data_IF_076122908252
#
_entry.id   IF_076122908252
#
_cell.length_a   1.000
_cell.length_b   1.000
_cell.length_c   1.000
_cell.angle_alpha   90.00
_cell.angle_beta   90.00
_cell.angle_gamma   90.00
#
_symmetry.space_group_name_H-M   'P 1'
#
loop_
_entity.id
_entity.type
_entity.pdbx_description
1 polymer ?
#
# COMPACT_ATOMS: atom_id res chain seq x y z
N UNK A 1 -72.55 -11.09 4.69
CA UNK A 1 -71.48 -11.92 3.48
C UNK A 1 -70.44 -12.47 3.99
N UNK A 2 -70.62 -13.33 3.97
CA UNK A 2 -69.08 -14.12 4.45
C UNK A 2 -68.96 -14.56 2.80
N UNK A 3 -67.34 -15.22 3.07
CA UNK A 3 -66.72 -16.53 2.35
C UNK A 3 -65.27 -16.51 2.39
N UNK A 4 -65.14 -17.93 2.92
CA UNK A 4 -63.48 -18.13 3.21
C UNK A 4 -62.96 -18.45 1.61
N UNK A 5 -61.60 -18.80 1.99
CA UNK A 5 -60.65 -20.06 1.46
C UNK A 5 -60.21 -18.88 0.08
N UNK A 6 -58.52 -19.63 0.27
CA UNK A 6 -57.79 -20.31 0.51
C UNK A 6 -56.60 -20.83 -0.10
N UNK A 7 -55.08 -20.49 -0.17
CA UNK A 7 -54.09 -21.13 -0.50
C UNK A 7 -53.66 -21.44 -2.04
N UNK A 8 -52.97 -21.09 -2.77
CA UNK A 8 -51.52 -21.83 -2.54
C UNK A 8 -50.54 -20.90 -3.13
N UNK A 9 -48.87 -21.43 -2.60
CA UNK A 9 -47.67 -20.91 -2.43
C UNK A 9 -47.12 -21.04 -4.24
N UNK A 10 -46.46 -20.37 -4.54
CA UNK A 10 -45.02 -19.97 -5.38
C UNK A 10 -44.52 -18.99 -5.62
N UNK A 11 -43.08 -18.55 -4.71
CA UNK A 11 -41.67 -19.25 -4.13
C UNK A 11 -40.75 -18.27 -5.72
N UNK A 12 -39.97 -17.32 -4.73
CA UNK A 12 -38.66 -17.23 -4.48
C UNK A 12 -38.12 -15.77 -3.98
N UNK A 13 -37.17 -15.96 -3.82
CA UNK A 13 -36.66 -15.01 -2.82
C UNK A 13 -35.61 -14.10 -3.61
N UNK A 14 -35.87 -13.12 -3.17
CA UNK A 14 -34.93 -11.53 -3.29
C UNK A 14 -34.59 -11.09 -2.27
N UNK A 15 -33.50 -11.81 -1.92
CA UNK A 15 -32.40 -10.72 -0.75
C UNK A 15 -32.14 -9.56 -1.98
N UNK A 16 -32.00 -8.59 -1.80
CA UNK A 16 -31.12 -7.51 -2.17
C UNK A 16 -30.13 -7.46 -1.31
N UNK A 17 -28.77 -8.02 -1.50
CA UNK A 17 -27.51 -7.79 -1.41
C UNK A 17 -26.74 -6.94 -2.02
N UNK A 18 -26.83 -5.70 -1.05
CA UNK A 18 -25.68 -4.67 -1.43
C UNK A 18 -24.63 -4.97 -1.83
N UNK A 19 -23.74 -4.64 -2.58
CA UNK A 19 -22.52 -5.06 -2.91
C UNK A 19 -21.58 -3.72 -4.00
N UNK A 20 -21.17 -3.24 -2.42
CA UNK A 20 -19.71 -2.03 -2.55
C UNK A 20 -19.12 -2.68 -1.26
N UNK A 21 -17.70 -2.52 -1.68
CA UNK A 21 -16.69 -2.01 -2.54
C UNK A 21 -15.38 -3.22 -2.41
N UNK A 22 -14.61 -3.27 -3.47
CA UNK A 22 -13.14 -4.43 -3.21
C UNK A 22 -12.13 -3.04 -1.97
N UNK A 23 -12.63 -2.91 -0.92
CA UNK A 23 -11.29 -2.17 0.06
C UNK A 23 -11.01 -3.31 1.07
N UNK A 24 -10.13 -3.62 1.01
CA UNK A 24 -10.06 -4.63 2.18
C UNK A 24 -9.24 -6.19 1.98
N UNK A 25 -8.37 -6.69 2.26
CA UNK A 25 -8.26 -7.89 2.35
C UNK A 25 -7.63 -9.17 0.90
N UNK A 26 -6.64 -9.10 0.56
CA UNK A 26 -6.16 -10.21 0.35
C UNK A 26 -5.56 -10.96 1.83
N UNK A 27 -6.05 -11.22 2.51
CA UNK A 27 -5.57 -12.79 3.86
C UNK A 27 -5.73 -13.83 3.01
N UNK A 28 -4.81 -14.52 3.45
CA UNK A 28 -4.64 -15.79 3.05
C UNK A 28 -5.41 -16.45 2.40
N UNK A 29 -4.81 -17.17 1.00
CA UNK A 29 -5.32 -18.43 0.54
C UNK A 29 -4.40 -19.41 0.85
N UNK A 30 -4.96 -19.82 1.87
CA UNK A 30 -4.56 -21.69 1.59
C UNK A 30 -4.36 -22.33 0.66
N UNK A 31 -3.21 -22.58 -0.04
CA UNK A 31 -2.86 -23.09 -1.62
C UNK A 31 -2.52 -24.43 -1.33
N UNK A 32 -3.78 -26.10 -1.61
CA UNK A 32 -3.49 -26.65 -1.65
C UNK A 32 -2.40 -27.65 -2.51
N UNK A 33 -1.06 -27.89 -2.28
CA UNK A 33 -0.07 -28.25 -3.45
C UNK A 33 -0.57 -29.75 -4.09
N UNK A 34 -1.08 -29.49 -5.66
CA UNK A 34 -1.23 -30.49 -6.48
C UNK A 34 0.34 -30.33 -7.38
N UNK A 35 1.34 -31.11 -7.05
CA UNK A 35 2.55 -32.17 -7.78
C UNK A 35 1.93 -32.43 -9.07
N UNK A 36 2.54 -31.44 -10.05
CA UNK A 36 3.21 -32.01 -11.17
C UNK A 36 3.98 -31.45 -11.81
N UNK A 37 5.63 -31.60 -11.89
CA UNK A 37 6.14 -31.03 -12.96
C UNK A 37 5.50 -31.53 -14.24
N UNK A 38 6.16 -30.28 -15.04
CA UNK A 38 6.37 -30.40 -16.74
C UNK A 38 6.82 -28.73 -17.08
N UNK A 39 8.52 -29.19 -17.42
CA UNK A 39 8.82 -28.08 -18.85
C UNK A 39 8.48 -26.66 -18.76
N UNK A 40 9.41 -25.91 -18.49
CA UNK A 40 9.54 -24.73 -18.76
C UNK A 40 9.44 -24.53 -19.99
N UNK A 41 8.55 -23.93 -20.72
CA UNK A 41 9.30 -22.68 -22.21
C UNK A 41 9.28 -21.59 -21.99
N UNK A 42 10.62 -20.94 -22.75
CA UNK A 42 11.11 -19.49 -22.35
C UNK A 42 10.26 -19.03 -22.67
N UNK A 43 9.85 -17.70 -21.99
CA UNK A 43 9.11 -16.26 -22.61
C UNK A 43 9.75 -15.02 -21.95
N UNK A 44 10.10 -14.29 -23.33
CA UNK A 44 10.37 -13.14 -23.70
C UNK A 44 9.96 -12.60 -24.15
N UNK A 45 8.64 -11.89 -23.68
CA UNK A 45 7.60 -11.42 -24.39
C UNK A 45 8.33 -9.96 -23.93
N UNK A 46 8.47 -9.27 -25.07
CA UNK A 46 9.28 -7.74 -24.86
C UNK A 46 8.35 -7.18 -23.19
N UNK A 47 8.78 -6.44 -22.40
CA UNK A 47 8.04 -5.74 -21.59
C UNK A 47 7.39 -4.68 -22.58
N UNK A 48 7.31 -4.48 -23.77
CA UNK A 48 6.25 -3.41 -24.08
C UNK A 48 5.29 -3.93 -24.38
N UNK A 49 5.12 -5.62 -24.65
CA UNK A 49 3.74 -5.94 -24.94
C UNK A 49 2.86 -6.13 -23.49
N UNK A 50 3.83 -6.30 -22.59
CA UNK A 50 2.86 -6.40 -21.54
C UNK A 50 1.83 -4.98 -20.95
N UNK A 51 2.66 -4.18 -20.91
CA UNK A 51 2.72 -2.62 -20.67
C UNK A 51 1.09 -1.85 -21.47
N UNK A 52 1.86 -2.07 -22.92
CA UNK A 52 0.26 -1.81 -23.31
C UNK A 52 -0.95 -2.57 -23.32
N UNK A 53 -1.17 -3.96 -23.01
CA UNK A 53 -2.22 -4.93 -22.47
C UNK A 53 -2.43 -4.34 -20.98
N UNK A 54 -1.78 -3.68 -20.04
CA UNK A 54 -2.31 -3.58 -18.81
C UNK A 54 -2.93 -1.91 -18.92
N UNK A 55 -2.38 -1.20 -19.82
CA UNK A 55 -3.06 0.25 -19.71
C UNK A 55 -4.44 -0.19 -20.53
N UNK A 56 -4.78 -1.01 -21.52
CA UNK A 56 -5.78 -1.43 -22.07
C UNK A 56 -7.20 -2.27 -21.38
N UNK A 57 -6.43 -3.15 -19.94
CA UNK A 57 -6.82 -3.59 -18.95
C UNK A 57 -8.25 -2.56 -18.27
N UNK A 58 -7.24 -1.52 -17.49
CA UNK A 58 -7.83 -0.73 -17.21
C UNK A 58 -8.89 0.33 -17.71
N UNK A 59 -8.38 0.82 -19.09
CA UNK A 59 -9.02 1.59 -19.69
C UNK A 59 -11.04 0.36 -19.76
N UNK A 60 -10.98 -0.84 -20.09
CA UNK A 60 -11.87 -1.67 -19.74
C UNK A 60 -12.86 -1.91 -19.21
N UNK A 61 -12.54 -0.92 -17.07
CA UNK A 61 -13.38 -1.12 -16.52
C UNK A 61 -14.16 -0.13 -17.14
N UNK A 62 -15.64 -0.58 -17.00
CA UNK A 62 -16.92 0.10 -16.90
C UNK A 62 -17.30 0.85 -15.38
N UNK A 63 -16.56 0.85 -14.76
CA UNK A 63 -16.83 1.40 -13.11
C UNK A 63 -15.95 2.71 -13.14
N UNK A 64 -14.52 2.98 -14.20
CA UNK A 64 -14.01 4.58 -14.31
C UNK A 64 -14.46 5.71 -13.98
N UNK A 65 -14.02 6.42 -12.92
CA UNK A 65 -15.26 7.76 -13.20
C UNK A 65 -15.11 8.78 -13.91
N UNK A 66 -13.62 8.43 -14.55
CA UNK A 66 -13.27 9.62 -16.10
C UNK A 66 -12.39 8.90 -16.53
N UNK A 67 -12.35 9.20 -17.94
CA UNK A 67 -11.66 7.99 -18.94
C UNK A 67 -10.03 8.74 -19.85
N UNK A 68 -10.16 9.72 -19.19
CA UNK A 68 -8.58 10.85 -19.25
C UNK A 68 -8.55 11.44 -18.40
N UNK A 69 -7.29 11.22 -18.34
CA UNK A 69 -5.97 11.88 -17.10
C UNK A 69 -6.87 13.32 -16.68
N UNK A 70 -6.69 14.45 -17.70
CA UNK A 70 -7.22 15.57 -17.69
C UNK A 70 -8.83 15.96 -16.70
N UNK A 71 -8.95 15.36 -17.11
CA UNK A 71 -10.82 14.80 -16.85
C UNK A 71 -10.51 14.73 -15.48
N UNK A 72 -9.56 13.22 -14.38
CA UNK A 72 -9.96 12.71 -13.76
C UNK A 72 -9.67 13.95 -12.29
N UNK A 73 -8.12 14.48 -12.86
CA UNK A 73 -7.68 15.57 -12.27
C UNK A 73 -8.64 16.51 -11.75
N UNK A 74 -9.06 17.01 -12.75
CA UNK A 74 -9.89 18.23 -12.58
C UNK A 74 -11.28 18.08 -11.58
N UNK A 75 -11.95 16.74 -12.11
CA UNK A 75 -12.89 16.39 -11.05
C UNK A 75 -13.02 16.06 -9.88
N UNK A 76 -11.35 15.00 -9.16
CA UNK A 76 -11.50 15.09 -8.18
C UNK A 76 -11.43 16.63 -7.40
N UNK A 77 -10.91 17.36 -7.93
CA UNK A 77 -10.65 18.52 -7.31
C UNK A 77 -12.07 19.07 -7.07
N UNK A 78 -12.55 19.07 -7.62
CA UNK A 78 -14.17 19.66 -7.94
C UNK A 78 -14.87 18.77 -6.52
N UNK A 79 -14.59 17.77 -6.99
CA UNK A 79 -15.55 16.78 -5.71
C UNK A 79 -14.84 17.13 -4.35
N UNK A 80 -13.58 17.39 -4.36
CA UNK A 80 -13.27 17.16 -3.47
C UNK A 80 -13.99 19.19 -2.63
N UNK A 81 -13.64 20.07 -3.21
CA UNK A 81 -14.24 21.30 -3.09
C UNK A 81 -15.84 21.53 -2.47
N UNK A 82 -16.49 20.70 -3.27
CA UNK A 82 -17.66 20.38 -3.12
C UNK A 82 -18.05 19.31 -1.69
N UNK A 83 -17.52 19.09 -1.21
CA UNK A 83 -17.04 18.06 0.09
C UNK A 83 -17.65 16.94 0.17
N UNK A 84 -17.86 16.44 -1.29
CA UNK A 84 -18.12 14.83 -1.79
C UNK A 84 -16.33 14.19 -1.41
N UNK A 85 -15.80 14.12 -0.35
CA UNK A 85 -14.67 13.05 -0.24
C UNK A 85 -14.70 11.88 -0.69
N UNK A 86 -15.74 11.09 -0.36
CA UNK A 86 -15.54 9.60 -1.19
C UNK A 86 -15.44 9.30 -2.12
N UNK A 87 -16.17 10.48 -3.20
CA UNK A 87 -15.74 10.54 -4.34
C UNK A 87 -14.76 10.80 -5.08
N UNK A 88 -13.82 11.79 -4.43
CA UNK A 88 -12.82 12.53 -4.59
C UNK A 88 -11.84 11.63 -4.34
N UNK A 89 -12.46 11.14 -3.22
CA UNK A 89 -11.02 9.62 -3.33
C UNK A 89 -11.37 8.67 -4.32
N UNK A 90 -12.12 8.24 -4.63
CA UNK A 90 -12.07 7.29 -6.08
C UNK A 90 -11.51 8.03 -7.57
N UNK A 91 -11.94 9.01 -7.31
CA UNK A 91 -11.13 9.94 -9.04
C UNK A 91 -9.83 10.03 -8.46
N UNK A 92 -9.10 10.37 -7.66
CA UNK A 92 -7.86 10.66 -7.34
C UNK A 92 -7.12 9.18 -7.60
N UNK A 93 -7.87 8.24 -7.00
CA UNK A 93 -6.77 6.48 -6.72
C UNK A 93 -6.83 6.52 -8.35
N UNK A 94 -8.16 6.68 -9.27
CA UNK A 94 -8.45 6.36 -10.59
C UNK A 94 -7.01 6.93 -11.70
N UNK A 95 -7.05 8.74 -11.21
CA UNK A 95 -5.62 9.55 -11.88
C UNK A 95 -5.00 8.39 -11.59
N UNK A 96 -3.97 8.12 -10.09
CA UNK A 96 -3.28 7.54 -9.75
C UNK A 96 -2.69 6.23 -10.81
N UNK A 97 -3.51 5.19 -10.90
CA UNK A 97 -3.71 4.61 -11.64
C UNK A 97 -3.30 4.60 -13.17
N UNK A 98 -3.87 5.72 -13.42
CA UNK A 98 -3.82 6.19 -15.08
C UNK A 98 -2.59 6.68 -15.10
N UNK A 99 -1.37 7.54 -13.96
CA UNK A 99 -0.84 7.84 -13.90
C UNK A 99 0.56 7.24 -14.02
N UNK A 100 0.17 6.22 -13.16
CA UNK A 100 0.80 5.17 -13.21
C UNK A 100 0.82 4.43 -14.42
N UNK A 101 -0.02 3.73 -15.19
CA UNK A 101 -0.27 3.41 -16.38
C UNK A 101 0.84 3.70 -17.72
N UNK A 102 0.96 5.38 -17.34
CA UNK A 102 1.36 5.79 -18.62
C UNK A 102 2.51 6.69 -18.24
N UNK A 103 3.35 6.09 -17.01
CA UNK A 103 4.67 5.82 -16.50
C UNK A 103 5.34 4.66 -16.93
N UNK A 104 4.57 3.10 -16.63
CA UNK A 104 5.63 2.18 -17.66
C UNK A 104 5.44 2.18 -19.30
N UNK A 105 4.20 2.80 -20.04
CA UNK A 105 4.13 3.22 -21.31
C UNK A 105 4.98 3.86 -21.66
N UNK A 106 5.72 5.10 -20.93
CA UNK A 106 6.25 5.82 -21.39
C UNK A 106 7.63 5.48 -22.54
N UNK A 107 7.31 5.64 -23.89
CA UNK A 107 8.91 5.49 -24.45
C UNK A 107 9.69 6.65 -24.70
N UNK A 108 9.59 7.82 -23.99
CA UNK A 108 10.63 8.68 -23.80
C UNK A 108 10.80 9.46 -22.51
N UNK A 109 12.08 10.03 -22.22
CA UNK A 109 12.09 10.95 -20.44
C UNK A 109 11.23 11.97 -20.83
N UNK A 110 10.67 12.41 -21.72
CA UNK A 110 9.51 13.66 -21.44
C UNK A 110 7.85 12.99 -20.63
N UNK A 111 7.83 11.78 -21.44
CA UNK A 111 6.39 10.70 -20.97
C UNK A 111 6.79 10.59 -19.65
N UNK A 112 7.82 9.44 -19.98
CA UNK A 112 8.10 9.20 -17.71
C UNK A 112 8.30 10.45 -16.96
N UNK A 113 8.56 11.76 -17.53
CA UNK A 113 8.86 12.78 -16.46
C UNK A 113 7.31 13.23 -15.95
N UNK A 114 6.71 13.35 -17.28
CA UNK A 114 4.82 14.03 -17.21
C UNK A 114 4.25 12.74 -16.03
N UNK A 115 4.46 11.61 -16.64
CA UNK A 115 3.60 10.80 -15.73
C UNK A 115 4.24 10.56 -14.57
N UNK A 116 5.64 10.60 -13.80
CA UNK A 116 5.90 10.55 -12.40
C UNK A 116 5.27 12.21 -11.62
N UNK A 117 5.19 13.16 -12.11
CA UNK A 117 4.72 14.50 -11.98
C UNK A 117 2.96 14.33 -11.65
N UNK A 118 2.57 13.90 -12.37
CA UNK A 118 1.00 13.31 -11.87
C UNK A 118 0.76 12.21 -10.98
N UNK A 119 1.68 11.21 -10.79
CA UNK A 119 1.71 10.57 -10.22
C UNK A 119 1.70 11.28 -8.53
N UNK A 120 2.98 12.23 -8.34
CA UNK A 120 3.13 13.28 -7.08
C UNK A 120 1.91 13.67 -6.87
N UNK A 121 1.41 14.28 -8.35
CA UNK A 121 0.09 15.35 -7.86
C UNK A 121 -1.21 14.53 -7.29
N UNK A 122 -1.30 13.29 -8.09
CA UNK A 122 -2.40 12.68 -7.52
C UNK A 122 -1.91 12.06 -5.84
N UNK A 123 -0.82 11.94 -5.56
CA UNK A 123 -0.39 11.79 -4.23
C UNK A 123 -0.33 12.71 -2.91
N UNK A 124 -0.58 13.39 -3.73
CA UNK A 124 -0.89 15.08 -3.35
C UNK A 124 -2.14 15.13 -2.80
N UNK A 125 -3.30 14.94 -3.94
CA UNK A 125 -4.69 15.17 -3.58
C UNK A 125 -4.95 14.58 -2.59
N UNK A 126 -4.29 13.04 -2.73
CA UNK A 126 -5.17 11.83 -1.59
C UNK A 126 -4.76 12.94 -0.18
N UNK A 127 -3.86 13.32 -0.43
CA UNK A 127 -3.30 14.50 1.26
C UNK A 127 -4.03 15.60 1.47
N UNK A 128 -4.54 15.87 0.29
CA UNK A 128 -5.38 17.02 0.51
C UNK A 128 -6.96 16.96 0.59
N UNK A 129 -7.42 15.62 0.89
CA UNK A 129 -8.50 14.42 0.88
C UNK A 129 -8.43 14.41 2.12
N UNK A 130 -7.12 14.08 2.50
CA UNK A 130 -7.16 13.34 4.12
C UNK A 130 -7.08 14.10 4.91
N UNK A 131 -6.70 15.63 4.64
CA UNK A 131 -6.72 16.72 5.48
C UNK A 131 -8.17 17.60 5.78
N UNK A 132 -8.75 17.32 4.86
CA UNK A 132 -9.95 17.59 4.46
C UNK A 132 -10.89 16.82 5.49
N UNK A 133 -10.64 15.46 5.35
CA UNK A 133 -11.56 14.47 6.52
C UNK A 133 -11.06 14.53 7.76
N UNK A 134 -10.07 15.77 8.24
CA UNK A 134 -9.48 15.96 8.96
C UNK A 134 -8.61 14.39 9.61
N UNK A 135 -8.10 13.62 9.26
CA UNK A 135 -6.83 12.76 9.05
C UNK A 135 -5.71 13.02 8.75
N UNK A 136 -5.29 13.97 9.86
CA UNK A 136 -3.97 15.03 9.37
C UNK A 136 -2.49 14.11 9.43
N UNK A 137 -2.51 12.97 10.11
CA UNK A 137 -1.50 11.77 9.67
C UNK A 137 -1.44 11.08 8.74
N UNK A 138 -2.27 10.85 7.93
CA UNK A 138 -2.64 10.15 6.55
C UNK A 138 -2.05 11.24 5.70
N UNK A 139 -2.75 12.31 5.69
CA UNK A 139 -2.44 13.80 5.22
C UNK A 139 -0.96 13.74 4.96
N UNK A 140 -0.25 13.82 6.06
CA UNK A 140 1.09 13.88 5.89
C UNK A 140 2.17 12.71 5.23
N UNK A 141 1.48 11.20 5.49
CA UNK A 141 2.09 10.44 4.81
C UNK A 141 2.01 10.66 3.34
N UNK A 142 0.84 10.89 2.42
CA UNK A 142 0.50 11.18 1.38
C UNK A 142 1.91 12.23 1.06
N UNK A 143 1.51 12.94 1.13
CA UNK A 143 2.78 14.20 0.79
C UNK A 143 3.84 14.10 1.02
N UNK A 144 4.33 13.09 1.99
CA UNK A 144 5.84 12.52 2.10
C UNK A 144 6.02 11.46 0.29
N UNK A 145 4.88 10.53 0.60
CA UNK A 145 4.85 9.73 -0.78
C UNK A 145 5.48 10.74 -2.27
N UNK A 146 5.00 11.80 -2.23
CA UNK A 146 5.03 12.86 -3.15
C UNK A 146 6.34 13.11 -3.04
N UNK A 147 7.18 13.49 -1.91
CA UNK A 147 8.49 13.73 -1.66
C UNK A 147 9.58 13.18 -1.95
N UNK A 148 8.96 11.73 -1.39
CA UNK A 148 10.25 10.18 -1.82
C UNK A 148 10.24 10.41 -3.26
N UNK A 149 9.61 10.80 -4.31
CA UNK A 149 9.98 10.96 -5.86
C UNK A 149 10.78 11.79 -6.21
N UNK A 150 11.28 12.67 -5.28
CA UNK A 150 12.42 13.89 -5.50
C UNK A 150 13.81 13.57 -6.24
N UNK A 151 14.10 12.65 -5.93
CA UNK A 151 15.01 11.30 -7.16
C UNK A 151 15.09 11.46 -8.26
N UNK A 152 13.67 11.34 -8.72
CA UNK A 152 13.50 11.53 -9.89
C UNK A 152 13.47 12.91 -10.52
N UNK A 153 13.01 14.23 -9.97
CA UNK A 153 12.94 15.59 -10.17
C UNK A 153 13.99 15.88 -10.67
N UNK A 154 15.03 15.30 -10.50
CA UNK A 154 16.62 16.14 -11.17
C UNK A 154 16.31 16.18 -12.63
N UNK A 155 15.25 15.64 -12.69
CA UNK A 155 14.95 15.50 -14.55
C UNK A 155 14.29 16.16 -14.71
N UNK A 156 13.29 16.86 -14.60
CA UNK A 156 11.86 17.12 -14.43
C UNK A 156 11.72 18.47 -13.80
N UNK A 157 11.32 19.40 -14.77
CA UNK A 157 11.21 20.92 -14.07
C UNK A 157 9.62 20.77 -13.37
N UNK A 158 9.07 20.15 -14.28
CA UNK A 158 7.13 19.88 -13.49
C UNK A 158 7.10 19.24 -12.26
N UNK A 159 7.92 18.06 -11.95
CA UNK A 159 7.98 17.34 -11.02
C UNK A 159 8.50 18.19 -9.94
N UNK A 160 9.49 18.74 -10.07
CA UNK A 160 10.36 20.13 -9.32
C UNK A 160 9.44 20.71 -8.60
N UNK A 161 8.60 21.12 -9.40
CA UNK A 161 7.49 21.88 -8.79
C UNK A 161 6.57 21.55 -7.97
N UNK A 162 6.15 19.98 -8.39
CA UNK A 162 4.75 19.20 -8.17
C UNK A 162 5.73 18.98 -6.40
N UNK A 163 6.62 18.39 -6.44
CA UNK A 163 7.23 18.08 -5.04
C UNK A 163 7.27 19.68 -4.37
N UNK A 164 7.44 20.64 -4.62
CA UNK A 164 7.75 21.89 -3.78
C UNK A 164 6.24 21.99 -3.26
N UNK A 165 5.35 22.10 -3.93
CA UNK A 165 3.60 21.91 -3.43
C UNK A 165 3.77 20.70 -2.44
N UNK A 166 4.00 19.82 -2.30
CA UNK A 166 4.07 18.65 -1.44
C UNK A 166 5.07 19.28 -0.22
N UNK A 167 6.33 19.70 -0.55
CA UNK A 167 6.45 20.54 0.97
C UNK A 167 5.79 21.35 1.49
N UNK A 168 5.52 22.61 0.86
CA UNK A 168 4.21 23.53 1.11
C UNK A 168 2.89 22.70 2.21
N UNK A 169 2.34 21.36 1.40
CA UNK A 169 1.26 21.26 2.07
C UNK A 169 1.85 20.51 3.46
N UNK A 170 2.52 19.57 3.84
CA UNK A 170 3.72 18.84 4.26
C UNK A 170 3.65 19.97 5.55
N UNK A 171 4.91 21.28 5.37
CA UNK A 171 5.07 22.56 6.18
C UNK A 171 3.88 23.39 6.92
N UNK A 172 2.45 23.22 5.98
CA UNK A 172 1.32 23.99 6.52
C UNK A 172 0.92 23.08 7.72
N UNK A 173 0.83 21.38 7.51
CA UNK A 173 0.38 20.98 8.64
C UNK A 173 1.39 20.12 9.56
N UNK A 174 2.29 21.11 9.41
CA UNK A 174 3.37 20.67 10.94
C UNK A 174 3.05 21.23 12.26
N UNK A 175 3.17 20.34 12.96
CA UNK A 175 2.80 20.36 14.21
C UNK A 175 1.25 19.73 14.71
N UNK A 176 0.55 19.87 13.73
CA UNK A 176 -1.05 19.87 14.25
C UNK A 176 -1.17 18.81 14.18
N UNK A 177 -1.79 18.04 15.59
CA UNK A 177 -2.25 16.44 15.71
C UNK A 177 -0.55 15.61 15.45
N UNK A 178 0.21 15.83 16.24
CA UNK A 178 1.52 15.16 15.32
C UNK A 178 1.34 13.96 16.76
N UNK A 179 1.26 12.16 15.78
CA UNK A 179 1.05 11.50 16.76
C UNK A 179 2.52 10.66 16.87
N UNK A 180 3.01 11.39 18.58
CA UNK A 180 4.36 10.76 18.82
C UNK A 180 4.57 9.37 19.25
N UNK A 181 3.45 8.71 19.58
CA UNK A 181 4.19 7.42 19.93
C UNK A 181 2.72 6.30 18.66
N UNK A 182 2.68 5.11 19.06
CA UNK A 182 2.17 4.10 18.65
C UNK A 182 0.81 4.69 19.73
N UNK A 183 -0.86 4.51 18.81
CA UNK A 183 -1.56 4.81 19.62
C UNK A 183 -2.04 3.27 20.41
N UNK A 184 -2.95 3.80 21.45
CA UNK A 184 -3.51 2.54 22.47
C UNK A 184 -4.17 1.82 21.12
N UNK A 185 -5.04 2.03 20.57
CA UNK A 185 -5.53 1.06 19.16
C UNK A 185 -4.83 0.80 18.07
N UNK A 186 -4.04 1.57 18.08
CA UNK A 186 -2.61 0.77 17.47
C UNK A 186 -2.52 1.87 16.04
N UNK A 187 -1.96 1.10 15.00
CA UNK A 187 -1.23 1.86 14.03
C UNK A 187 -1.13 1.40 12.69
N UNK A 188 -1.39 1.81 11.42
CA UNK A 188 -0.84 1.09 10.35
C UNK A 188 0.37 2.21 9.59
N UNK A 189 1.29 2.11 9.52
CA UNK A 189 2.29 2.41 8.64
C UNK A 189 2.36 1.42 7.14
N UNK A 190 2.25 2.66 6.46
CA UNK A 190 2.65 2.48 5.02
C UNK A 190 3.76 3.26 4.25
N UNK A 191 4.30 2.03 3.17
CA UNK A 191 5.08 2.89 2.07
C UNK A 191 4.56 2.81 0.54
N UNK A 192 4.85 3.84 0.04
CA UNK A 192 4.74 3.40 -1.38
C UNK A 192 5.79 3.21 -2.14
N UNK A 193 5.69 2.09 -3.03
CA UNK A 193 6.53 1.20 -3.76
C UNK A 193 6.78 1.63 -5.18
N UNK A 194 5.92 1.33 -6.04
CA UNK A 194 5.65 1.75 -7.30
C UNK A 194 4.56 1.24 -7.41
N UNK A 195 4.04 1.28 -8.93
CA UNK A 195 2.64 1.12 -9.37
C UNK A 195 1.38 0.84 -8.69
N UNK A 196 1.32 1.92 -8.05
CA UNK A 196 -0.22 2.13 -7.10
C UNK A 196 0.10 1.48 -6.14
N UNK A 197 1.14 0.66 -5.63
CA UNK A 197 1.14 -0.51 -5.11
C UNK A 197 1.91 0.34 -3.39
N UNK A 198 1.39 -0.43 -2.31
CA UNK A 198 2.02 0.05 -0.97
C UNK A 198 2.83 -1.22 -0.02
N UNK A 199 3.91 -0.89 0.35
CA UNK A 199 4.06 -1.92 1.63
C UNK A 199 3.26 -1.67 2.82
N UNK A 200 3.33 -2.78 3.76
CA UNK A 200 1.91 -2.18 4.78
C UNK A 200 2.57 -2.74 5.61
N UNK A 201 1.95 -1.90 7.07
CA UNK A 201 2.60 -2.53 8.71
C UNK A 201 2.11 -2.23 9.75
N UNK A 202 0.64 -2.95 10.18
CA UNK A 202 -0.06 -2.78 11.00
C UNK A 202 0.28 -3.58 12.62
N UNK A 203 0.65 -2.55 13.57
CA UNK A 203 0.64 -2.65 14.88
C UNK A 203 -0.59 -3.10 16.00
N UNK A 204 -1.06 -3.64 16.19
CA UNK A 204 -1.90 -3.77 17.18
C UNK A 204 -1.47 -4.67 19.01
N UNK A 205 -2.47 -3.47 19.41
CA UNK A 205 -1.67 -3.42 20.98
C UNK A 205 -1.82 -4.88 21.71
N UNK A 206 -0.88 -5.17 22.49
CA UNK A 206 -1.65 -6.61 23.00
C UNK A 206 -1.99 -6.16 24.62
N UNK A 207 -3.24 -6.71 25.11
CA UNK A 207 -3.98 -5.80 25.96
C UNK A 207 -2.92 -6.48 27.13
N UNK A 208 -2.59 -5.61 28.28
CA UNK A 208 -2.24 -5.83 29.45
C UNK A 208 -0.98 -6.46 29.55
N UNK A 209 0.38 -5.78 28.38
CA UNK A 209 1.41 -6.09 27.86
C UNK A 209 2.04 -4.75 27.39
N UNK A 210 2.67 -3.61 27.80
CA UNK A 210 3.15 -2.41 27.87
C UNK A 210 4.58 -2.65 26.27
N UNK A 211 3.81 -1.38 25.60
CA UNK A 211 5.05 -1.75 24.38
C UNK A 211 4.87 -2.96 23.74
N UNK A 212 4.32 -4.17 23.79
CA UNK A 212 3.83 -5.20 23.25
C UNK A 212 2.77 -5.33 22.29
N UNK A 213 2.86 -5.47 20.93
CA UNK A 213 2.01 -5.25 19.81
C UNK A 213 2.01 -6.82 19.35
N UNK A 214 0.76 -6.83 18.29
CA UNK A 214 0.58 -8.21 17.28
C UNK A 214 1.84 -7.07 15.91
N UNK A 215 2.29 -7.61 15.79
CA UNK A 215 2.80 -6.93 13.68
C UNK A 215 2.38 -7.77 13.21
N UNK A 216 1.75 -7.35 12.03
CA UNK A 216 1.34 -7.85 10.82
C UNK A 216 1.68 -7.13 9.73
N UNK A 217 2.99 -7.45 8.59
CA UNK A 217 3.36 -6.55 7.75
C UNK A 217 3.10 -7.34 6.33
N UNK A 218 3.20 -6.89 5.01
CA UNK A 218 2.98 -7.73 4.17
C UNK A 218 4.08 -6.53 3.21
N UNK A 219 5.10 -6.67 2.17
CA UNK A 219 5.90 -6.21 1.61
C UNK A 219 5.49 -7.08 -0.24
N UNK A 220 5.60 -5.94 -0.90
CA UNK A 220 5.31 -6.32 -1.96
C UNK A 220 6.33 -5.83 -2.92
N UNK A 221 6.64 -6.46 -4.16
CA UNK A 221 7.24 -6.14 -5.39
C UNK A 221 6.15 -6.18 -6.39
N UNK A 222 5.76 -5.09 -7.04
CA UNK A 222 4.30 -5.35 -8.02
C UNK A 222 5.41 -5.68 -9.41
N UNK A 223 4.29 -6.15 -9.82
CA UNK A 223 4.76 -6.88 -11.49
C UNK A 223 3.58 -6.82 -12.36
N UNK A 224 4.22 -6.78 -13.57
CA UNK A 224 3.12 -7.21 -14.39
C UNK A 224 3.68 -8.27 -15.72
N UNK A 225 2.31 -9.18 -15.54
CA UNK A 225 2.48 -10.11 -15.64
C UNK A 225 2.22 -10.07 -17.42
N UNK A 226 3.15 -11.08 -17.96
CA UNK A 226 2.68 -11.66 -19.46
C UNK A 226 1.48 -11.24 -19.97
N UNK A 227 0.08 -11.29 -19.22
CA UNK A 227 -0.93 -11.12 -19.95
C UNK A 227 -1.17 -9.76 -19.59
N UNK A 228 -0.41 -8.64 -19.08
CA UNK A 228 -0.65 -7.19 -18.79
C UNK A 228 -1.30 -6.83 -17.51
N UNK A 229 -1.90 -8.01 -16.81
CA UNK A 229 -2.28 -7.77 -15.39
C UNK A 229 -1.23 -8.07 -14.02
N UNK A 230 -2.04 -6.44 -13.58
CA UNK A 230 -1.32 -6.97 -12.14
C UNK A 230 -0.92 -7.80 -11.18
N UNK A 231 0.39 -8.10 -10.81
CA UNK A 231 0.62 -9.04 -10.04
C UNK A 231 1.51 -8.62 -8.93
N UNK A 232 1.71 -9.22 -8.01
CA UNK A 232 3.13 -8.92 -7.17
C UNK A 232 3.84 -9.90 -6.63
N UNK A 233 5.02 -9.75 -6.15
CA UNK A 233 5.88 -11.21 -5.36
C UNK A 233 5.74 -10.09 -3.93
N UNK A 234 5.21 -11.51 -3.05
CA UNK A 234 4.76 -10.72 -1.84
C UNK A 234 5.55 -11.91 -0.78
N UNK A 235 6.00 -10.74 0.68
CA UNK A 235 6.63 -11.56 1.51
C UNK A 235 5.94 -10.92 2.75
N UNK A 236 4.95 -11.68 3.52
CA UNK A 236 4.51 -11.65 4.95
C UNK A 236 5.06 -11.65 6.11
N UNK A 237 5.18 -10.95 7.01
CA UNK A 237 5.44 -11.44 8.37
C UNK A 237 4.37 -10.79 9.40
N UNK A 238 4.31 -12.20 10.08
CA UNK A 238 3.37 -12.02 11.55
C UNK A 238 4.37 -12.27 12.56
N UNK A 239 4.51 -11.38 13.40
CA UNK A 239 5.30 -11.41 14.47
C UNK A 239 4.41 -10.74 16.08
N UNK A 240 4.62 -11.62 17.27
CA UNK A 240 4.67 -10.56 19.02
C UNK A 240 5.55 -9.44 19.09
N UNK A 241 5.85 -8.54 18.73
CA UNK A 241 6.64 -7.93 19.22
C UNK A 241 7.40 -6.87 20.37
N UNK A 242 8.06 -6.53 21.52
CA UNK A 242 7.98 -5.71 22.33
C UNK A 242 9.04 -4.68 21.38
N UNK A 243 8.88 -3.19 21.54
CA UNK A 243 9.47 -2.66 21.28
C UNK A 243 10.63 -2.04 22.44
N UNK A 244 11.95 -2.28 22.72
CA UNK A 244 12.77 -1.53 23.72
C UNK A 244 13.54 -0.30 22.94
N UNK A 245 12.99 0.39 23.94
CA UNK A 245 13.66 2.09 22.99
C UNK A 245 13.03 2.21 21.35
N UNK A 246 12.63 2.30 21.59
CA UNK A 246 11.82 2.35 20.41
C UNK A 246 11.89 1.39 19.18
N UNK A 247 12.92 0.53 19.25
CA UNK A 247 13.25 -0.49 18.63
C UNK A 247 12.62 -2.19 18.87
N UNK A 248 11.99 -3.03 17.84
CA UNK A 248 12.23 -4.09 17.67
C UNK A 248 12.46 -4.64 16.54
N UNK A 249 12.99 -5.96 17.29
CA UNK A 249 13.66 -6.83 16.30
C UNK A 249 13.62 -8.05 16.11
N UNK A 250 12.92 -8.69 14.46
CA UNK A 250 12.11 -9.91 14.33
C UNK A 250 12.87 -11.15 13.38
N UNK A 251 13.86 -11.99 13.94
CA UNK A 251 14.12 -12.71 13.45
C UNK A 251 13.82 -14.19 12.46
N UNK A 252 13.85 -13.39 11.61
CA UNK A 252 12.88 -14.53 10.24
C UNK A 252 13.49 -15.88 9.73
N UNK A 253 13.17 -16.92 10.74
CA UNK A 253 13.17 -18.20 9.70
C UNK A 253 12.27 -18.67 8.64
N UNK A 254 12.27 -18.62 7.30
CA UNK A 254 11.39 -18.85 6.34
C UNK A 254 11.00 -20.60 6.38
N UNK A 255 11.51 -21.42 7.49
CA UNK A 255 10.81 -22.63 7.45
C UNK A 255 9.82 -22.88 8.87
N UNK A 256 9.96 -21.54 9.58
CA UNK A 256 9.42 -21.54 10.81
C UNK A 256 7.67 -21.47 10.09
N UNK A 257 6.95 -22.08 10.77
CA UNK A 257 5.07 -21.80 11.12
C UNK A 257 4.85 -20.93 12.08
N UNK A 258 4.32 -20.57 12.05
CA UNK A 258 3.16 -19.34 12.69
C UNK A 258 3.84 -18.26 12.85
N UNK A 259 3.35 -17.41 13.85
CA UNK A 259 3.60 -16.13 14.47
C UNK A 259 5.34 -16.21 15.10
N UNK A 260 6.44 -15.48 14.50
CA UNK A 260 7.04 -15.29 15.31
C UNK A 260 6.71 -14.38 17.37
N UNK A 261 7.48 -14.66 17.78
CA UNK A 261 7.52 -13.94 19.15
C UNK A 261 9.17 -13.41 19.30
N UNK A 262 9.04 -12.11 19.21
CA UNK A 262 10.02 -11.27 19.60
C UNK A 262 9.79 -10.02 20.64
N UNK A 263 9.40 -10.97 21.69
CA UNK A 263 9.40 -10.06 22.45
C UNK A 263 10.07 -10.13 23.27
N UNK A 264 11.82 -10.30 23.44
CA UNK A 264 12.80 -10.77 23.88
C UNK A 264 13.86 -9.74 23.25
N UNK A 265 14.70 -9.18 24.11
CA UNK A 265 16.01 -8.37 23.23
C UNK A 265 16.93 -9.74 22.60
N UNK A 266 17.50 -9.58 21.69
CA UNK A 266 18.31 -10.06 20.69
C UNK A 266 19.58 -9.57 21.87
N UNK A 267 20.70 -10.48 21.77
CA UNK A 267 21.77 -9.91 23.21
C UNK A 267 22.74 -10.10 22.05
N UNK A 268 22.89 -10.79 20.17
CA UNK A 268 23.74 -10.71 19.86
C UNK A 268 23.17 -10.57 18.06
N UNK A 269 23.97 -9.12 17.58
CA UNK A 269 23.27 -9.05 16.20
C UNK A 269 24.50 -9.61 15.25
N UNK A 270 25.66 -9.88 15.68
CA UNK A 270 26.44 -10.42 14.92
C UNK A 270 26.61 -11.52 14.02
N UNK A 271 25.44 -12.27 14.61
CA UNK A 271 24.67 -13.86 14.25
C UNK A 271 24.08 -13.36 12.68
N UNK A 272 23.12 -11.77 12.62
CA UNK A 272 22.31 -11.89 11.34
C UNK A 272 23.28 -10.96 10.52
N UNK A 273 24.83 -11.02 10.37
CA UNK A 273 25.54 -10.35 9.11
C UNK A 273 25.93 -10.98 8.01
N UNK A 274 25.45 -12.57 8.17
CA UNK A 274 25.65 -13.46 7.12
C UNK A 274 24.42 -13.81 5.92
N UNK A 275 24.63 -13.95 5.03
CA UNK A 275 23.77 -14.36 4.12
C UNK A 275 23.04 -15.46 4.47
N UNK A 276 22.85 -16.44 4.96
CA UNK A 276 22.16 -17.49 5.84
C UNK A 276 21.07 -16.95 6.49
N UNK A 277 20.97 -15.50 7.03
CA UNK A 277 20.16 -15.38 8.00
C UNK A 277 19.46 -13.67 7.73
N UNK A 278 17.76 -13.86 8.27
CA UNK A 278 17.37 -12.60 8.39
C UNK A 278 17.47 -11.73 9.95
N UNK A 279 17.18 -10.81 9.71
CA UNK A 279 16.53 -9.87 11.10
C UNK A 279 16.15 -8.52 9.90
N UNK A 280 14.55 -8.42 11.14
CA UNK A 280 14.15 -7.46 10.43
C UNK A 280 14.30 -6.23 11.69
N UNK A 281 14.66 -5.19 11.42
CA UNK A 281 14.18 -4.43 12.35
C UNK A 281 13.12 -3.19 12.44
N UNK A 282 12.32 -3.16 13.38
CA UNK A 282 11.31 -2.06 13.17
C UNK A 282 12.17 -1.06 14.48
N UNK A 283 12.28 0.65 13.71
CA UNK A 283 13.01 1.89 14.42
C UNK A 283 11.61 2.49 14.42
N UNK A 284 11.21 2.95 15.97
CA UNK A 284 10.17 4.15 15.81
C UNK A 284 11.32 5.32 15.87
N UNK A 285 11.56 5.74 14.75
CA UNK A 285 12.49 7.55 14.59
C UNK A 285 11.54 8.51 15.55
N UNK A 286 11.35 9.12 13.90
CA UNK A 286 10.31 10.61 13.98
C UNK A 286 9.41 10.34 14.49
N UNK A 287 8.35 11.22 14.71
CA UNK A 287 7.01 10.93 14.90
C UNK A 287 6.04 10.56 13.68
N UNK A 288 5.12 9.52 13.63
CA UNK A 288 4.83 8.84 12.95
C UNK A 288 5.68 8.54 11.49
N UNK A 289 6.56 7.85 12.05
CA UNK A 289 7.74 7.16 11.27
C UNK A 289 8.10 5.79 11.72
N UNK A 290 7.51 4.98 10.68
CA UNK A 290 8.16 3.34 11.35
C UNK A 290 9.42 2.92 10.22
N UNK A 291 10.80 3.48 10.33
CA UNK A 291 12.13 2.34 9.88
C UNK A 291 12.30 1.44 10.08
N UNK A 292 12.33 0.68 8.75
CA UNK A 292 12.32 -0.68 8.52
C UNK A 292 13.81 -0.94 7.87
N UNK A 293 14.48 -1.88 8.62
CA UNK A 293 16.05 -2.00 7.83
C UNK A 293 16.35 -4.37 8.34
N UNK A 294 16.62 -4.46 7.06
CA UNK A 294 16.96 -5.56 7.19
C UNK A 294 18.70 -6.31 7.26
N UNK A 295 19.14 -6.77 8.02
CA UNK A 295 20.24 -7.23 8.66
C UNK A 295 20.07 -8.95 7.85
N UNK A 296 21.67 -9.05 7.53
CA UNK A 296 21.81 -10.04 6.59
C UNK A 296 21.46 -10.39 5.33
N UNK A 297 20.82 -11.34 4.64
CA UNK A 297 20.13 -11.40 3.11
C UNK A 297 18.67 -10.57 3.57
N UNK A 298 18.06 -9.69 2.83
CA UNK A 298 16.47 -10.17 1.94
C UNK A 298 16.53 -11.55 1.50
N UNK A 299 17.06 -11.87 0.54
CA UNK A 299 16.56 -13.61 0.00
C UNK A 299 16.52 -14.68 1.34
N UNK A 300 17.18 -14.55 2.33
CA UNK A 300 16.95 -15.82 2.90
C UNK A 300 15.65 -15.06 4.80
N UNK A 301 15.26 -13.91 3.92
CA UNK A 301 14.17 -13.61 5.00
C UNK A 301 12.70 -14.71 4.62
N UNK A 302 13.03 -15.16 2.79
CA UNK A 302 11.93 -16.08 2.49
C UNK A 302 10.77 -15.47 1.92
N UNK A 303 10.83 -14.20 1.70
CA UNK A 303 9.93 -12.64 1.25
C UNK A 303 10.54 -13.56 -0.41
N UNK A 304 8.96 -12.91 -1.01
CA UNK A 304 8.96 -13.35 -2.47
C UNK A 304 9.98 -12.94 -3.34
N UNK A 305 10.36 -13.13 -4.90
CA UNK A 305 11.50 -12.77 -5.73
C UNK A 305 11.41 -10.91 -5.67
N UNK A 306 12.60 -10.62 -4.99
CA UNK A 306 12.82 -9.11 -5.32
C UNK A 306 11.98 -8.47 -4.31
N UNK A 307 11.64 -8.86 -3.14
CA UNK A 307 10.59 -8.84 -2.57
C UNK A 307 11.61 -7.44 -1.30
N UNK A 308 11.81 -6.21 -0.81
CA UNK A 308 12.69 -5.64 0.08
C UNK A 308 11.59 -4.92 1.13
N UNK A 309 11.86 -5.46 2.19
CA UNK A 309 10.68 -4.48 3.36
C UNK A 309 11.41 -3.14 4.13
N UNK A 310 12.92 -3.12 3.27
CA UNK A 310 13.59 -1.78 3.75
C UNK A 310 12.99 -0.35 3.41
N UNK A 311 12.96 0.64 4.00
CA UNK A 311 12.76 2.44 3.79
C UNK A 311 12.41 2.73 5.31
N UNK A 312 11.54 3.62 4.92
CA UNK A 312 10.67 4.42 6.01
C UNK A 312 9.16 4.01 5.65
N UNK A 313 8.34 3.90 6.53
CA UNK A 313 6.91 3.90 6.57
C UNK A 313 6.42 5.00 7.53
N UNK A 314 5.12 5.30 6.66
CA UNK A 314 4.36 6.64 7.29
C UNK A 314 3.04 6.51 7.98
N UNK A 315 3.13 6.66 9.21
CA UNK A 315 1.22 6.63 9.82
C UNK A 315 0.10 6.91 8.94
N UNK A 316 -0.52 6.04 8.26
CA UNK A 316 -1.74 6.64 7.55
C UNK A 316 -2.78 5.93 8.56
N UNK A 317 -2.82 5.34 9.05
CA UNK A 317 -4.03 5.04 9.93
C UNK A 317 -3.92 4.86 11.07
N UNK A 318 -4.77 5.14 12.16
CA UNK A 318 -4.85 5.29 13.59
C UNK A 318 -5.97 3.90 13.75
N UNK A 319 -5.93 2.82 14.62
CA UNK A 319 -6.64 1.97 14.90
C UNK A 319 -8.46 2.54 15.10
N UNK A 320 -9.31 2.48 14.67
CA UNK A 320 -10.65 3.22 14.53
C UNK A 320 -11.14 1.85 15.28
N UNK A 321 -11.79 2.55 16.75
CA UNK A 321 -12.50 2.00 17.91
C UNK A 321 -13.78 1.47 16.84
#
# INVERSE_FOLDING_TARGET
MAWRKSFVRMGNNFRFKFAWPLSRHCGVAIIAFALFGTSAPGFAASNEDSVGRYRDSLLADKNLPCRSNEACAAAGVIALEAGHIEEARKIVAAELEFAVADSIAADSDNAANSASARIAMAQIYHGDIDAKAGNAAAARAWYRFAIDQQALALKSPVLTRVIAVAHARLAALAGRNVIARIPATGATFERYVALGANNEISLVPVRGKPDTYTLSSSFIRPVVTQNGDLSANVGDLAATVRFFAGEARVPVDPNRDGPIDATHRLGNLDKYTGAEQCLIEFQLGTAETLKVRTLGSPDACGFGFNVDADGIYYLTRTGVQ
#
